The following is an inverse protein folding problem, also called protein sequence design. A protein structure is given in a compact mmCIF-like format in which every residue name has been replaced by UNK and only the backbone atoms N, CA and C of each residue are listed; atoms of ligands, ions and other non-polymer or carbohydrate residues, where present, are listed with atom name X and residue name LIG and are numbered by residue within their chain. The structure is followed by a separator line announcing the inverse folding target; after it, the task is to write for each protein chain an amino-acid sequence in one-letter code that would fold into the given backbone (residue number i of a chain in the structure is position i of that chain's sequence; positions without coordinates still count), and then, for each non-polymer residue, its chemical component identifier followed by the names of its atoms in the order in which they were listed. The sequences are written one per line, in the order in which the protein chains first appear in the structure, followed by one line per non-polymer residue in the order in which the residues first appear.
data_IF_426595120083
#
_entry.id   IF_426595120083
#
_cell.length_a   1.000
_cell.length_b   1.000
_cell.length_c   1.000
_cell.angle_alpha   90.00
_cell.angle_beta   90.00
_cell.angle_gamma   90.00
#
_symmetry.space_group_name_H-M   'P 1'
#
loop_
_entity.id
_entity.type
_entity.pdbx_description
1 polymer ?
#
# COMPACT_ATOMS: atom_id res chain seq x y z
N UNK A 1 5.74 4.95 -1.33
CA UNK A 1 7.03 5.24 -2.49
C UNK A 1 7.98 6.06 -1.58
N UNK A 2 9.40 5.33 -1.12
CA UNK A 2 10.30 6.18 -0.48
C UNK A 2 11.14 5.15 0.41
N UNK A 3 12.03 6.01 0.66
CA UNK A 3 13.24 4.95 1.21
C UNK A 3 13.19 4.61 3.06
N UNK A 4 12.04 3.97 3.08
CA UNK A 4 11.42 3.47 4.20
C UNK A 4 12.17 1.89 4.66
N UNK A 5 12.76 2.13 6.05
CA UNK A 5 13.17 1.30 6.35
C UNK A 5 12.02 0.53 7.37
N UNK A 6 11.88 -0.87 7.80
CA UNK A 6 11.18 -1.01 8.92
C UNK A 6 10.78 0.01 10.06
N UNK A 7 11.77 0.86 10.38
CA UNK A 7 11.89 1.60 12.17
C UNK A 7 11.04 2.43 11.76
N UNK A 8 11.95 3.48 9.97
CA UNK A 8 11.00 4.17 9.55
C UNK A 8 9.47 4.47 9.28
N UNK A 9 9.42 3.85 9.12
CA UNK A 9 7.76 3.39 8.70
C UNK A 9 6.75 3.41 9.78
N UNK A 10 7.55 2.03 10.73
CA UNK A 10 7.08 1.95 12.37
C UNK A 10 6.57 3.64 12.94
N UNK A 11 7.78 4.08 13.11
CA UNK A 11 7.52 5.21 13.52
C UNK A 11 6.62 6.63 12.84
N UNK A 12 6.65 6.47 11.31
CA UNK A 12 5.40 7.49 10.90
C UNK A 12 4.37 7.22 11.41
N UNK A 13 4.17 5.16 10.77
CA UNK A 13 2.60 5.21 11.50
C UNK A 13 2.59 5.05 13.14
N UNK A 14 3.82 5.38 13.88
CA UNK A 14 3.07 5.28 15.74
C UNK A 14 3.05 6.98 15.36
N UNK A 15 3.40 8.02 14.96
CA UNK A 15 3.52 9.41 14.70
C UNK A 15 2.08 9.64 14.43
N UNK A 16 1.64 9.15 13.41
CA UNK A 16 0.33 9.36 12.74
C UNK A 16 -0.46 8.88 13.86
N UNK A 17 -0.88 8.24 14.51
CA UNK A 17 -1.68 7.18 15.39
C UNK A 17 -1.40 8.23 16.51
N UNK A 18 -0.54 8.78 17.48
CA UNK A 18 -0.13 9.12 18.08
C UNK A 18 -1.16 10.54 17.81
N UNK A 19 -0.66 11.69 16.93
CA UNK A 19 -1.06 12.81 16.77
C UNK A 19 -2.99 12.34 16.30
N UNK A 20 -3.10 11.24 15.39
CA UNK A 20 -4.51 11.49 15.31
C UNK A 20 -5.67 10.84 16.84
N UNK A 21 -5.09 10.38 17.73
CA UNK A 21 -5.45 10.52 18.39
C UNK A 21 -5.79 11.47 19.61
N UNK A 22 -4.75 12.45 19.55
CA UNK A 22 -4.24 13.97 20.29
C UNK A 22 -5.84 14.61 19.62
N UNK A 23 -6.57 14.68 18.81
CA UNK A 23 -7.78 15.17 18.22
C UNK A 23 -9.33 15.02 19.00
N UNK A 24 -9.26 13.72 19.98
CA UNK A 24 -10.03 13.39 20.79
C UNK A 24 -9.60 13.63 22.16
N UNK A 25 -10.18 14.42 22.72
CA UNK A 25 -10.20 14.66 23.72
C UNK A 25 -10.13 13.73 24.96
N UNK A 26 -11.35 12.30 24.68
CA UNK A 26 -10.99 11.22 25.25
C UNK A 26 -9.49 10.56 25.53
N UNK A 27 -8.63 11.03 24.59
CA UNK A 27 -7.69 9.98 24.72
C UNK A 27 -6.48 10.85 23.92
N UNK A 28 -6.28 12.33 24.05
CA UNK A 28 -5.19 13.38 24.68
C UNK A 28 -4.16 13.24 25.12
N UNK A 29 -4.56 12.80 26.37
CA UNK A 29 -3.62 12.36 27.55
C UNK A 29 -3.16 10.79 27.51
N UNK A 30 -3.42 9.80 26.60
CA UNK A 30 -3.08 8.58 26.20
C UNK A 30 -2.13 8.27 25.60
N UNK A 31 -1.32 7.33 26.00
CA UNK A 31 -0.63 6.88 24.95
C UNK A 31 -1.55 5.70 24.23
N UNK A 32 -2.30 6.00 22.55
CA UNK A 32 -2.48 5.48 21.80
C UNK A 32 -1.76 4.18 21.62
N UNK A 33 -0.31 4.55 21.42
CA UNK A 33 0.28 3.54 20.60
C UNK A 33 0.67 2.12 21.24
N UNK A 34 0.42 2.30 22.83
CA UNK A 34 0.69 1.53 23.68
C UNK A 34 -0.51 0.43 23.73
N UNK A 35 -1.99 0.44 23.03
CA UNK A 35 -2.86 -0.20 23.21
C UNK A 35 -2.91 -0.96 21.77
N UNK A 36 -1.36 -1.49 21.07
CA UNK A 36 -1.48 -2.18 20.25
C UNK A 36 -0.01 -2.42 19.81
N UNK A 37 0.35 -3.67 18.96
CA UNK A 37 1.39 -3.40 18.39
C UNK A 37 1.79 -3.38 17.29
N UNK A 38 3.02 -2.62 16.86
CA UNK A 38 3.32 -2.48 15.51
C UNK A 38 4.18 -4.00 15.15
N UNK A 39 4.35 -4.45 13.63
CA UNK A 39 5.19 -5.43 13.64
C UNK A 39 5.56 -5.21 12.16
N UNK A 40 6.54 -3.97 11.68
CA UNK A 40 6.90 -3.37 10.29
C UNK A 40 7.62 -4.55 9.86
N UNK A 41 7.12 -4.79 8.33
CA UNK A 41 7.97 -5.87 7.18
C UNK A 41 8.59 -4.69 6.15
N UNK A 42 9.95 -4.42 6.79
CA UNK A 42 10.81 -4.00 5.71
C UNK A 42 11.23 -4.82 4.57
N UNK A 43 11.32 -4.44 3.37
CA UNK A 43 11.89 -5.44 2.45
C UNK A 43 12.34 -4.63 1.26
N UNK A 44 13.38 -3.75 1.78
CA UNK A 44 13.96 -2.43 0.47
C UNK A 44 15.52 -3.10 0.93
N UNK A 45 16.08 -3.84 1.79
CA UNK A 45 17.26 -5.11 1.60
C UNK A 45 17.26 -5.79 0.36
N UNK A 46 16.21 -6.29 -0.01
CA UNK A 46 16.18 -7.64 -0.82
C UNK A 46 16.43 -7.02 -2.47
N UNK A 47 15.97 -5.11 -2.65
CA UNK A 47 15.79 -4.85 -3.71
C UNK A 47 17.63 -4.04 -3.67
N UNK A 48 17.83 -3.63 -2.67
CA UNK A 48 18.97 -3.05 -2.75
C UNK A 48 20.51 -4.15 -2.96
N UNK A 49 20.50 -5.29 -2.24
CA UNK A 49 21.11 -6.40 -2.16
C UNK A 49 21.46 -6.74 -3.78
N UNK A 50 20.04 -6.58 -4.58
CA UNK A 50 20.33 -7.11 -6.01
C UNK A 50 20.63 -5.47 -6.86
N UNK A 51 20.21 -4.51 -5.98
CA UNK A 51 21.27 -3.36 -6.96
C UNK A 51 22.22 -3.30 -6.98
N UNK A 52 22.45 -3.64 -6.04
CA UNK A 52 24.34 -3.88 -5.84
C UNK A 52 24.97 -4.77 -6.95
N UNK A 53 24.72 -5.93 -6.25
CA UNK A 53 24.75 -7.21 -7.95
C UNK A 53 24.62 -6.42 -9.24
N UNK A 54 23.99 -5.99 -9.36
CA UNK A 54 23.38 -5.37 -10.81
C UNK A 54 24.87 -4.22 -10.81
N UNK A 55 24.75 -3.73 -10.34
CA UNK A 55 25.62 -2.31 -10.18
C UNK A 55 27.22 -2.38 -10.94
N UNK A 56 27.92 -3.88 -10.07
CA UNK A 56 28.61 -4.67 -10.28
C UNK A 56 28.74 -4.82 -11.97
N UNK A 57 27.81 -4.86 -12.60
CA UNK A 57 28.05 -5.77 -14.38
C UNK A 57 27.76 -4.56 -14.65
N UNK A 58 28.78 -4.23 -15.87
CA UNK A 58 28.64 -3.00 -16.64
C UNK A 58 27.45 -3.49 -17.71
N UNK A 59 26.45 -3.24 -17.10
CA UNK A 59 25.64 -3.31 -19.14
C UNK A 59 24.70 -2.21 -18.42
N UNK A 60 23.75 -2.29 -19.55
CA UNK A 60 22.42 -1.60 -19.36
C UNK A 60 21.36 -2.27 -18.71
N UNK A 61 20.52 -1.24 -17.69
CA UNK A 61 19.65 -2.00 -17.02
C UNK A 61 18.59 -2.86 -17.75
N UNK A 62 18.58 -2.53 -18.85
CA UNK A 62 17.15 -3.52 -19.99
C UNK A 62 18.08 -4.88 -19.71
N UNK A 63 19.02 -5.24 -20.17
CA UNK A 63 19.83 -6.25 -20.40
C UNK A 63 19.86 -6.77 -18.89
N UNK A 64 20.36 -6.16 -18.19
CA UNK A 64 20.88 -6.61 -17.16
C UNK A 64 18.94 -7.52 -16.35
N UNK A 65 18.06 -7.14 -16.40
CA UNK A 65 16.26 -7.51 -16.24
C UNK A 65 16.04 -8.47 -17.55
N UNK A 66 16.64 -8.41 -19.00
CA UNK A 66 16.43 -9.45 -19.69
C UNK A 66 17.54 -10.74 -19.30
N UNK A 67 18.13 -10.44 -18.40
CA UNK A 67 19.70 -11.55 -18.79
C UNK A 67 18.50 -12.00 -17.07
N UNK A 68 17.68 -11.52 -16.41
CA UNK A 68 16.94 -12.22 -14.89
C UNK A 68 15.67 -12.49 -15.37
N UNK A 69 15.19 -11.95 -16.16
CA UNK A 69 13.80 -12.50 -16.71
C UNK A 69 13.88 -13.47 -17.46
N UNK A 70 15.29 -14.52 -17.63
CA UNK A 70 15.62 -14.89 -18.87
C UNK A 70 15.20 -16.44 -18.62
N UNK A 71 14.28 -16.81 -17.86
CA UNK A 71 13.57 -18.26 -17.21
C UNK A 71 12.16 -18.00 -17.34
N UNK A 72 11.91 -16.55 -17.81
CA UNK A 72 9.89 -16.52 -18.23
C UNK A 72 9.97 -16.35 -19.89
N UNK A 73 8.96 -16.73 -20.28
CA UNK A 73 8.01 -16.41 -21.60
C UNK A 73 7.96 -15.00 -21.88
N UNK A 74 8.03 -13.80 -20.84
CA UNK A 74 8.28 -12.29 -20.98
C UNK A 74 9.32 -11.78 -20.97
N UNK A 75 10.94 -12.18 -21.37
CA UNK A 75 12.12 -11.72 -21.52
C UNK A 75 12.23 -10.14 -22.16
N UNK A 76 11.81 -10.65 -23.66
CA UNK A 76 11.64 -9.68 -24.77
C UNK A 76 10.70 -8.70 -24.33
N UNK A 77 9.67 -8.89 -24.05
CA UNK A 77 8.90 -7.58 -23.67
C UNK A 77 8.60 -6.85 -22.20
N UNK A 78 8.99 -7.63 -21.49
CA UNK A 78 9.57 -6.82 -20.43
C UNK A 78 10.98 -5.76 -20.28
N UNK A 79 11.92 -6.47 -21.20
CA UNK A 79 13.36 -5.61 -21.69
C UNK A 79 12.72 -4.19 -22.69
N UNK A 80 11.91 -4.65 -23.54
CA UNK A 80 11.13 -3.35 -24.39
C UNK A 80 10.60 -2.32 -23.51
N UNK A 81 9.35 -2.60 -22.13
CA UNK A 81 8.43 -2.23 -21.39
C UNK A 81 10.21 -1.15 -20.66
N UNK A 82 10.65 -1.72 -20.27
CA UNK A 82 12.26 -1.33 -19.03
C UNK A 82 12.64 -0.11 -19.78
N UNK A 83 13.20 -0.52 -20.70
CA UNK A 83 13.66 0.62 -21.59
C UNK A 83 12.76 1.82 -22.38
N UNK A 84 11.53 1.34 -22.13
CA UNK A 84 10.77 2.19 -22.75
C UNK A 84 10.37 3.45 -21.65
N UNK A 85 10.51 2.90 -20.33
CA UNK A 85 9.96 3.72 -19.04
C UNK A 85 11.47 4.15 -18.39
N UNK A 86 12.67 3.96 -18.54
CA UNK A 86 13.77 4.13 -18.38
C UNK A 86 14.03 5.53 -19.02
N UNK A 87 13.73 6.10 -20.33
CA UNK A 87 13.55 6.61 -21.32
C UNK A 87 12.86 8.08 -20.60
N UNK A 88 11.54 7.22 -19.64
CA UNK A 88 10.62 8.63 -19.31
C UNK A 88 11.10 8.91 -17.72
N UNK A 89 11.58 8.07 -17.54
CA UNK A 89 12.22 8.66 -16.05
C UNK A 89 13.08 9.09 -16.10
N UNK A 90 12.93 10.75 -15.38
CA UNK A 90 13.99 11.41 -15.40
C UNK A 90 15.40 11.35 -14.25
N UNK A 91 16.63 12.01 -14.60
CA UNK A 91 17.66 11.59 -14.23
C UNK A 91 18.14 11.73 -12.78
N UNK A 92 16.69 11.74 -11.76
CA UNK A 92 16.41 11.88 -10.81
C UNK A 92 16.83 10.35 -9.47
N UNK A 93 18.09 10.65 -8.91
CA UNK A 93 18.39 9.56 -8.16
C UNK A 93 16.98 9.45 -7.31
N UNK A 94 16.15 9.80 -6.87
CA UNK A 94 14.86 9.35 -5.99
C UNK A 94 14.24 8.12 -6.63
N UNK A 95 14.12 8.65 -8.43
CA UNK A 95 13.47 7.75 -8.83
C UNK A 95 13.82 6.76 -9.43
N UNK A 96 14.88 7.01 -9.62
CA UNK A 96 16.05 5.77 -10.64
C UNK A 96 16.20 4.45 -9.24
N UNK A 97 15.68 4.54 -7.98
CA UNK A 97 15.79 3.61 -6.65
C UNK A 97 14.33 3.14 -7.09
N UNK A 98 13.33 3.95 -6.34
CA UNK A 98 11.77 3.76 -6.10
C UNK A 98 10.73 3.15 -7.47
N UNK A 99 11.33 3.58 -8.23
CA UNK A 99 10.51 2.75 -9.67
C UNK A 99 11.44 1.85 -9.79
N UNK A 100 12.13 1.62 -9.75
CA UNK A 100 12.92 0.41 -9.73
C UNK A 100 12.30 -0.73 -9.12
N UNK A 101 12.43 -0.31 -7.62
CA UNK A 101 11.59 -1.32 -6.37
C UNK A 101 10.19 -2.01 -7.48
N UNK A 102 9.40 -1.11 -7.80
CA UNK A 102 7.91 -1.16 -8.47
C UNK A 102 8.09 -2.31 -9.61
N UNK A 103 9.35 -2.14 -10.41
CA UNK A 103 9.80 -3.01 -11.29
C UNK A 103 10.44 -4.34 -10.79
N UNK A 104 11.45 -4.18 -10.01
CA UNK A 104 12.04 -5.51 -9.75
C UNK A 104 10.58 -6.38 -9.10
N UNK A 105 9.60 -5.91 -7.96
CA UNK A 105 8.82 -6.50 -7.74
C UNK A 105 7.84 -7.08 -8.79
N UNK A 106 7.46 -6.07 -9.73
CA UNK A 106 6.77 -6.34 -11.44
C UNK A 106 7.30 -7.48 -12.01
N UNK A 107 8.56 -7.72 -12.16
CA UNK A 107 8.74 -8.41 -13.54
C UNK A 107 10.19 -9.42 -13.14
N UNK A 108 10.08 -9.58 -11.65
CA UNK A 108 11.59 -10.46 -11.22
C UNK A 108 10.56 -11.75 -10.00
N UNK A 109 11.58 -12.61 -10.06
CA UNK A 109 11.37 -13.58 -8.77
C UNK A 109 11.61 -12.71 -7.87
N UNK A 110 12.38 -11.62 -7.09
CA UNK A 110 12.29 -10.67 -6.23
C UNK A 110 11.22 -10.80 -5.56
N UNK A 111 10.09 -10.71 -5.89
CA UNK A 111 8.51 -10.97 -5.24
C UNK A 111 8.14 -12.15 -4.32
N UNK A 112 9.18 -13.55 -4.79
CA UNK A 112 8.36 -14.12 -4.37
C UNK A 112 9.58 -14.12 -3.11
N UNK A 113 10.62 -13.49 -2.98
CA UNK A 113 11.46 -13.42 -1.33
C UNK A 113 10.65 -12.33 -0.73
N UNK A 114 9.82 -11.24 -1.20
CA UNK A 114 9.17 -10.07 -0.55
C UNK A 114 8.03 -10.83 0.38
N UNK A 115 7.09 -12.01 -0.85
CA UNK A 115 6.19 -12.36 0.01
C UNK A 115 6.31 -13.31 0.76
N UNK A 116 7.43 -14.12 0.79
CA UNK A 116 7.96 -15.32 1.65
C UNK A 116 8.33 -14.63 2.74
N UNK A 117 8.71 -13.21 3.38
CA UNK A 117 8.97 -12.45 3.90
C UNK A 117 7.97 -12.15 5.29
N UNK A 118 7.14 -11.26 4.14
CA UNK A 118 5.58 -10.84 4.84
C UNK A 118 5.27 -12.17 5.11
N UNK A 119 4.66 -13.38 4.37
CA UNK A 119 4.00 -14.32 4.73
C UNK A 119 4.56 -15.17 6.40
N UNK A 120 6.16 -15.10 6.06
CA UNK A 120 7.09 -15.78 7.69
C UNK A 120 6.44 -14.39 8.63
N UNK A 121 6.71 -13.08 8.55
CA UNK A 121 5.84 -12.51 9.54
C UNK A 121 4.58 -12.59 10.36
N UNK A 122 3.63 -12.70 8.98
CA UNK A 122 1.94 -13.27 9.14
C UNK A 122 2.10 -14.53 9.98
N UNK A 123 2.64 -15.16 9.64
CA UNK A 123 2.41 -16.56 10.60
C UNK A 123 2.76 -16.51 11.89
N UNK A 124 3.74 -16.13 12.05
CA UNK A 124 4.42 -15.67 13.44
C UNK A 124 3.25 -14.88 14.20
N UNK A 125 3.22 -13.78 14.13
CA UNK A 125 2.46 -13.05 14.34
C UNK A 125 0.37 -13.90 14.46
N UNK A 126 0.26 -14.10 13.73
CA UNK A 126 -1.40 -15.23 13.99
C UNK A 126 -0.80 -16.06 14.99
N UNK A 127 0.21 -16.68 15.26
CA UNK A 127 0.62 -18.01 16.03
C UNK A 127 0.55 -17.01 17.40
N UNK A 128 1.24 -15.65 17.57
CA UNK A 128 1.68 -15.22 18.71
C UNK A 128 0.22 -14.53 19.33
N UNK A 129 -0.70 -13.93 18.46
CA UNK A 129 -1.64 -13.30 19.13
C UNK A 129 -2.86 -13.58 18.71
N UNK A 130 -3.47 -14.71 17.86
CA UNK A 130 -4.44 -15.03 16.87
C UNK A 130 -5.04 -14.45 15.74
N UNK A 131 -5.00 -14.74 14.45
CA UNK A 131 -5.97 -14.89 13.09
C UNK A 131 -6.64 -12.97 13.26
N UNK A 132 -7.42 -13.53 14.42
CA UNK A 132 -9.00 -12.27 14.24
C UNK A 132 -8.18 -10.91 15.14
N UNK A 133 -7.03 -11.00 15.62
CA UNK A 133 -6.42 -9.58 16.14
C UNK A 133 -5.46 -9.35 15.63
N UNK A 134 -4.86 -9.40 14.33
CA UNK A 134 -4.14 -9.64 13.23
C UNK A 134 -4.77 -8.75 12.38
N UNK A 135 -4.15 -7.18 11.72
CA UNK A 135 -5.55 -6.37 11.18
C UNK A 135 -3.40 -6.17 10.38
N UNK A 136 -3.88 -6.17 9.05
CA UNK A 136 -2.22 -6.10 7.78
C UNK A 136 -2.93 -4.60 6.84
N UNK A 137 -1.75 -3.53 6.93
CA UNK A 137 -1.90 -2.06 6.57
C UNK A 137 -0.78 -2.92 5.70
N UNK A 138 -1.13 -2.04 3.87
CA UNK A 138 -0.25 -1.79 3.00
C UNK A 138 -0.19 -0.77 2.64
N UNK A 139 0.77 0.29 2.42
CA UNK A 139 0.82 1.59 1.58
C UNK A 139 1.27 1.37 0.14
N UNK A 140 0.40 1.83 -1.14
CA UNK A 140 1.23 2.37 -1.89
C UNK A 140 1.65 0.93 -2.77
N UNK A 141 3.08 0.75 -2.80
CA UNK A 141 3.96 -0.40 -3.41
C UNK A 141 3.54 -1.72 -2.64
N UNK A 142 3.55 -1.36 -1.11
CA UNK A 142 2.75 -2.14 -0.15
C UNK A 142 1.40 -2.88 -0.18
N UNK A 143 0.58 -2.66 -0.66
CA UNK A 143 -0.24 -3.29 -1.31
C UNK A 143 -0.12 -4.02 -2.00
N UNK A 144 0.40 -4.33 -3.23
CA UNK A 144 0.40 -4.92 -4.66
C UNK A 144 1.42 -6.45 -3.29
N UNK A 145 1.64 -5.77 -2.37
CA UNK A 145 2.70 -7.22 -1.23
C UNK A 145 1.74 -7.76 -0.76
N UNK A 146 1.06 -6.91 -0.11
CA UNK A 146 0.10 -7.57 0.90
C UNK A 146 -0.63 -8.47 -0.02
N UNK A 147 -1.49 -7.98 -0.76
CA UNK A 147 -2.35 -8.76 -1.69
C UNK A 147 -1.94 -9.62 -1.81
N UNK A 148 -0.53 -10.30 -2.75
CA UNK A 148 -0.07 -10.81 -3.65
C UNK A 148 0.12 -12.15 -2.68
N UNK A 149 0.79 -11.79 -1.37
CA UNK A 149 1.38 -12.62 -0.51
C UNK A 149 0.06 -13.42 0.27
N UNK A 150 -0.99 -12.90 0.74
CA UNK A 150 -2.53 -12.97 1.25
C UNK A 150 -2.57 -13.79 0.10
N UNK A 151 -3.02 -13.99 -1.17
CA UNK A 151 -3.76 -14.46 -2.27
C UNK A 151 -3.02 -15.72 -2.46
N UNK A 152 -1.55 -15.94 -2.56
CA UNK A 152 -0.86 -16.80 -2.06
C UNK A 152 -0.98 -17.70 -0.94
N UNK A 153 -0.80 -17.16 -0.21
CA UNK A 153 -1.21 -17.82 1.57
C UNK A 153 -1.80 -18.37 1.72
N UNK A 154 -3.50 -17.78 0.99
CA UNK A 154 -4.86 -18.19 1.17
C UNK A 154 -5.29 -19.43 0.23
N UNK A 155 -4.25 -18.78 -0.81
CA UNK A 155 -4.54 -20.02 -2.01
C UNK A 155 -4.78 -21.13 -2.53
N UNK A 156 -4.62 -21.77 -3.39
CA UNK A 156 -4.46 -23.43 -3.50
C UNK A 156 -2.98 -23.59 -3.84
N UNK A 157 -1.93 -22.14 -4.07
CA UNK A 157 -0.70 -22.51 -4.36
C UNK A 157 -0.08 -22.93 -2.81
N UNK A 158 1.09 -23.80 -2.52
CA UNK A 158 1.78 -23.54 -1.42
C UNK A 158 2.23 -22.73 -1.17
N UNK A 159 2.85 -21.90 0.04
CA UNK A 159 3.48 -20.85 0.41
C UNK A 159 4.68 -21.45 1.02
N UNK A 160 5.66 -21.89 0.51
CA UNK A 160 6.56 -22.62 1.37
C UNK A 160 8.01 -22.16 0.70
N UNK A 161 8.87 -22.13 2.09
CA UNK A 161 9.87 -21.37 2.50
C UNK A 161 11.42 -22.40 1.65
N UNK A 162 12.73 -21.37 1.94
CA UNK A 162 13.65 -22.36 0.91
C UNK A 162 14.37 -23.49 1.99
N UNK A 163 14.10 -23.17 3.19
CA UNK A 163 13.48 -24.46 3.99
C UNK A 163 12.57 -25.43 4.29
N UNK A 164 11.44 -25.55 3.53
CA UNK A 164 10.40 -26.82 2.97
C UNK A 164 9.75 -26.09 4.61
N UNK A 165 9.81 -25.04 4.87
CA UNK A 165 8.51 -24.12 5.95
C UNK A 165 7.36 -24.13 5.13
N UNK A 166 6.63 -24.51 5.65
CA UNK A 166 4.94 -24.25 4.86
C UNK A 166 4.08 -22.89 5.88
N UNK A 167 3.97 -21.96 4.87
CA UNK A 167 3.14 -20.93 5.02
C UNK A 167 1.90 -20.48 5.11
N UNK A 168 1.27 -21.58 4.15
CA UNK A 168 0.03 -21.45 3.65
C UNK A 168 -0.76 -21.77 4.77
N UNK A 169 -2.28 -20.33 4.43
CA UNK A 169 -2.82 -20.40 5.84
C UNK A 169 -4.35 -20.61 5.25
N UNK A 170 -5.28 -20.83 6.07
CA UNK A 170 -6.65 -21.27 5.89
C UNK A 170 -7.60 -20.19 6.25
N UNK A 171 -8.64 -19.75 5.24
CA UNK A 171 -9.47 -18.83 5.60
C UNK A 171 -10.13 -19.12 6.46
N UNK A 172 -10.54 -20.57 7.11
CA UNK A 172 -11.34 -20.83 7.51
C UNK A 172 -11.01 -20.24 8.94
N UNK A 173 -9.63 -20.98 9.47
CA UNK A 173 -8.38 -21.14 10.75
C UNK A 173 -8.07 -19.94 11.55
N UNK A 174 -7.27 -19.39 9.83
CA UNK A 174 -6.41 -18.41 10.34
C UNK A 174 -7.31 -17.09 9.60
N UNK A 175 -8.07 -16.90 9.56
CA UNK A 175 -8.87 -15.05 9.42
C UNK A 175 -8.28 -14.43 9.65
N UNK A 176 -7.98 -12.98 9.00
CA UNK A 176 -7.57 -11.90 10.23
C UNK A 176 -8.54 -11.16 10.16
N UNK A 177 -8.39 -9.86 10.97
CA UNK A 177 -9.03 -9.16 11.70
C UNK A 177 -9.81 -7.84 10.90
N UNK A 178 -8.48 -7.70 9.75
CA UNK A 178 -8.66 -6.79 8.97
C UNK A 178 -7.41 -6.42 8.26
N UNK A 179 -8.03 -5.93 6.59
CA UNK A 179 -6.78 -5.88 5.55
C UNK A 179 -7.05 -4.57 5.12
N UNK A 180 -6.28 -3.37 5.48
CA UNK A 180 -5.99 -1.89 5.23
C UNK A 180 -4.97 -1.84 3.90
N UNK A 181 -5.71 -0.96 2.65
CA UNK A 181 -5.35 -0.67 2.03
C UNK A 181 -4.88 0.59 0.86
N UNK A 182 -3.98 1.39 1.86
CA UNK A 182 -4.02 2.87 1.33
C UNK A 182 -3.14 3.03 0.30
N UNK A 183 -3.60 4.09 -0.82
CA UNK A 183 -2.90 4.43 -1.80
C UNK A 183 -3.02 3.19 -2.54
N UNK A 184 -4.05 2.55 -2.87
CA UNK A 184 -3.79 0.81 -3.30
C UNK A 184 -3.72 0.92 -4.78
N UNK A 185 -2.15 0.65 -5.44
CA UNK A 185 -1.73 0.34 -6.59
C UNK A 185 -1.47 -1.61 -6.98
N UNK A 186 -2.18 -2.21 -6.16
CA UNK A 186 -2.48 -3.76 -6.27
C UNK A 186 -3.35 -3.81 -7.84
N UNK A 187 -3.58 -3.60 -7.92
CA UNK A 187 -4.45 -3.58 -9.89
C UNK A 187 -3.74 -3.03 -10.89
N UNK A 188 -2.72 -1.86 -10.09
CA UNK A 188 -2.22 -1.39 -11.65
C UNK A 188 -1.00 -2.53 -11.29
N UNK A 189 -0.32 -3.37 -10.43
CA UNK A 189 0.60 -4.16 -10.11
C UNK A 189 0.36 -5.75 -10.35
N UNK A 190 -1.45 -5.70 -10.91
CA UNK A 190 -1.92 -7.17 -10.98
C UNK A 190 -1.00 -7.79 -12.21
N UNK A 191 -0.12 -9.26 -11.13
CA UNK A 191 0.52 -10.17 -12.64
C UNK A 191 -0.98 -11.31 -12.85
N UNK A 192 0.09 -12.82 -12.30
CA UNK A 192 -1.06 -13.72 -12.40
C UNK A 192 -2.38 -13.95 -11.61
N UNK A 193 -1.76 -12.90 -10.32
CA UNK A 193 -3.17 -13.20 -9.36
C UNK A 193 -3.99 -11.89 -9.86
N UNK A 194 -5.46 -13.17 -10.09
CA UNK A 194 -6.53 -11.67 -9.95
C UNK A 194 -7.04 -10.86 -9.12
N UNK A 195 -6.75 -9.77 -8.83
CA UNK A 195 -7.09 -8.75 -7.81
C UNK A 195 -8.52 -8.90 -7.66
N UNK A 196 -9.11 -9.35 -8.28
CA UNK A 196 -10.77 -9.00 -8.10
C UNK A 196 -11.50 -10.41 -7.67
N UNK A 197 -10.64 -11.40 -8.08
CA UNK A 197 -11.01 -12.81 -8.16
C UNK A 197 -10.21 -13.77 -7.09
N UNK A 198 -9.38 -13.11 -6.35
CA UNK A 198 -8.52 -13.46 -4.90
C UNK A 198 -9.43 -13.62 -3.86
N UNK A 199 -8.58 -14.55 -2.60
CA UNK A 199 -9.24 -14.98 -1.78
C UNK A 199 -9.17 -13.26 -0.93
N UNK A 200 -8.51 -12.45 -1.45
CA UNK A 200 -7.94 -11.26 -0.76
C UNK A 200 -9.54 -10.54 -0.73
N UNK A 201 -10.31 -11.05 0.38
CA UNK A 201 -11.60 -10.37 -0.02
C UNK A 201 -12.16 -10.44 1.77
N UNK A 202 -13.55 -9.60 1.88
CA UNK A 202 -14.27 -10.13 3.01
C UNK A 202 -14.79 -11.52 3.01
N UNK A 203 -15.48 -12.02 3.87
CA UNK A 203 -16.90 -13.00 3.55
C UNK A 203 -16.70 -14.58 3.94
N UNK A 204 -17.47 -15.32 3.76
CA UNK A 204 -16.71 -17.01 3.88
C UNK A 204 -15.85 -17.59 2.54
N UNK A 205 -15.56 -16.96 2.28
CA UNK A 205 -14.41 -17.53 0.99
C UNK A 205 -13.49 -16.52 1.24
N UNK A 206 -13.03 -15.67 2.03
CA UNK A 206 -12.30 -14.38 2.40
C UNK A 206 -11.10 -14.72 3.18
N UNK A 207 -9.96 -14.15 3.35
CA UNK A 207 -9.09 -13.91 4.11
C UNK A 207 -8.92 -13.50 5.26
N UNK A 208 -10.14 -12.33 5.40
CA UNK A 208 -10.25 -11.15 5.93
C UNK A 208 -12.08 -10.96 6.91
N UNK A 209 -12.23 -10.89 8.01
CA UNK A 209 -13.16 -10.00 8.39
C UNK A 209 -13.13 -8.61 7.98
N UNK A 210 -12.74 -7.28 7.83
CA UNK A 210 -12.57 -6.49 7.15
C UNK A 210 -12.03 -6.36 6.65
N UNK A 211 -12.54 -5.50 5.30
CA UNK A 211 -11.61 -4.78 3.88
C UNK A 211 -11.79 -3.55 3.80
N UNK A 212 -10.64 -2.37 4.22
CA UNK A 212 -10.69 -0.99 4.02
C UNK A 212 -9.79 -0.35 3.13
N UNK A 213 -10.20 0.24 2.12
CA UNK A 213 -9.47 0.91 0.88
C UNK A 213 -9.23 2.51 1.02
N UNK A 214 -8.45 2.92 1.21
CA UNK A 214 -8.71 4.58 1.17
C UNK A 214 -7.41 5.21 0.13
N UNK A 215 -8.06 5.94 -0.62
CA UNK A 215 -7.68 7.09 -1.50
C UNK A 215 -8.04 8.69 -1.31
N UNK A 216 -7.18 9.49 -1.33
CA UNK A 216 -7.36 10.62 -1.47
C UNK A 216 -7.02 11.30 -3.10
N UNK A 217 -8.37 12.33 -3.12
CA UNK A 217 -8.61 12.32 -4.86
C UNK A 217 -7.40 13.14 -5.28
N UNK A 218 -6.38 13.83 -4.32
CA UNK A 218 -5.15 14.26 -5.11
C UNK A 218 -4.44 13.75 -4.64
N UNK A 219 -4.25 12.04 -4.70
CA UNK A 219 -3.33 11.37 -4.90
C UNK A 219 -3.30 10.78 -6.49
N UNK A 220 -2.33 11.18 -7.72
CA UNK A 220 -2.61 10.78 -8.46
C UNK A 220 -1.89 8.73 -8.67
N UNK A 221 -1.41 8.99 -7.73
CA UNK A 221 -0.95 7.25 -7.99
C UNK A 221 -1.95 6.56 -7.25
N UNK A 222 -3.23 7.09 -6.46
CA UNK A 222 -3.70 6.22 -5.89
C UNK A 222 -5.24 6.06 -7.35
N UNK A 223 -4.92 6.85 -8.01
CA UNK A 223 -5.93 7.09 -9.71
C UNK A 223 -5.81 6.53 -10.54
N UNK A 224 -4.56 5.65 -10.40
CA UNK A 224 -4.32 4.65 -11.44
C UNK A 224 -4.89 3.57 -11.81
N UNK A 225 -5.22 3.06 -12.66
CA UNK A 225 -6.63 1.62 -12.71
C UNK A 225 -6.71 1.18 -11.16
N UNK A 226 -7.82 2.21 -10.51
CA UNK A 226 -7.97 1.46 -9.32
C UNK A 226 -8.15 0.22 -9.08
N UNK A 227 -8.48 -0.39 -7.61
CA UNK A 227 -9.36 -1.57 -7.16
C UNK A 227 -10.96 -0.99 -7.09
N UNK A 228 -11.61 -0.96 -8.18
CA UNK A 228 -13.02 -0.56 -7.54
C UNK A 228 -13.91 -1.75 -8.00
N UNK A 229 -14.38 -2.78 -6.81
CA UNK A 229 -15.01 -3.44 -6.45
C UNK A 229 -16.51 -2.63 -6.43
N UNK A 230 -17.51 -3.48 -7.52
CA UNK A 230 -18.84 -2.98 -7.55
C UNK A 230 -20.06 -3.86 -6.63
N UNK A 231 -20.86 -3.47 -5.87
CA UNK A 231 -22.05 -3.70 -5.30
C UNK A 231 -23.06 -4.82 -6.39
N UNK A 232 -22.79 -5.60 -7.21
CA UNK A 232 -23.26 -6.33 -8.07
C UNK A 232 -22.73 -7.95 -7.57
N UNK A 233 -22.44 -8.36 -6.75
CA UNK A 233 -22.19 -9.63 -6.55
C UNK A 233 -21.18 -10.87 -6.68
N UNK A 234 -20.10 -9.86 -7.62
CA UNK A 234 -19.13 -10.89 -8.17
C UNK A 234 -17.64 -11.17 -7.62
N UNK A 235 -17.55 -9.84 -6.92
CA UNK A 235 -16.65 -9.85 -5.91
C UNK A 235 -16.68 -10.85 -4.78
N UNK A 236 -17.50 -9.66 -3.85
CA UNK A 236 -18.57 -10.79 -2.78
C UNK A 236 -19.98 -9.98 -2.56
N UNK A 237 -20.63 -11.12 -1.67
CA UNK A 237 -22.25 -10.87 -1.90
C UNK A 237 -22.45 -9.35 -1.49
N UNK A 238 -23.67 -8.61 -1.88
CA UNK A 238 -24.13 -7.85 -1.44
C UNK A 238 -24.44 -7.23 -0.08
N UNK A 239 -24.50 -8.35 1.04
CA UNK A 239 -24.62 -8.24 2.37
C UNK A 239 -23.53 -7.65 2.88
N UNK A 240 -22.21 -8.61 2.15
CA UNK A 240 -20.68 -8.52 2.44
C UNK A 240 -20.04 -7.61 2.15
N UNK A 241 -20.46 -6.80 0.89
CA UNK A 241 -20.28 -5.65 0.70
C UNK A 241 -20.45 -4.26 1.16
N UNK A 242 -21.61 -4.44 1.78
CA UNK A 242 -22.20 -3.37 2.97
C UNK A 242 -21.75 -3.71 3.76
N UNK A 243 -21.27 -3.85 4.69
CA UNK A 243 -20.88 -4.82 6.28
C UNK A 243 -19.49 -4.77 6.33
N UNK A 244 -18.35 -5.42 5.31
CA UNK A 244 -17.20 -5.50 5.46
C UNK A 244 -16.44 -4.76 4.63
N UNK A 245 -16.47 -4.40 3.43
CA UNK A 245 -15.73 -3.59 2.56
C UNK A 245 -16.16 -2.12 3.31
N UNK A 246 -14.58 -1.10 2.74
CA UNK A 246 -15.48 0.45 2.88
C UNK A 246 -14.67 0.73 1.89
N UNK A 247 -14.82 2.08 1.32
CA UNK A 247 -13.93 2.72 0.40
C UNK A 247 -14.04 4.14 1.47
N UNK A 248 -13.18 4.45 1.98
CA UNK A 248 -12.78 5.80 2.37
C UNK A 248 -11.90 6.91 1.20
N UNK A 249 -12.86 7.78 0.45
CA UNK A 249 -12.54 9.27 -0.31
C UNK A 249 -12.23 10.32 0.35
N UNK A 250 -11.01 10.78 0.44
CA UNK A 250 -10.39 11.75 1.32
C UNK A 250 -9.92 12.88 -0.13
N UNK A 251 -10.79 13.94 0.48
CA UNK A 251 -10.39 15.16 0.03
C UNK A 251 -9.42 16.62 0.65
N UNK A 252 -9.24 16.52 1.93
CA UNK A 252 -8.49 16.91 2.79
C UNK A 252 -6.94 17.21 2.88
N UNK A 253 -5.84 18.31 2.42
CA UNK A 253 -4.77 18.40 2.08
C UNK A 253 -3.98 19.19 3.57
N UNK A 254 -3.21 18.25 3.97
CA UNK A 254 -2.87 18.76 5.42
C UNK A 254 -1.32 18.89 5.53
N UNK A 255 -1.09 18.29 4.11
CA UNK A 255 0.56 18.44 3.92
C UNK A 255 0.62 18.07 2.06
N UNK A 256 1.39 18.93 1.52
CA UNK A 256 1.64 18.86 -0.33
C UNK A 256 1.93 17.61 -0.71
N UNK A 257 2.23 16.23 0.31
CA UNK A 257 2.39 14.93 0.04
C UNK A 257 1.31 14.25 0.21
N UNK A 258 0.07 14.59 -0.33
CA UNK A 258 -0.77 13.70 -0.26
C UNK A 258 -1.06 12.13 -0.48
N UNK A 259 0.31 11.87 -0.53
CA UNK A 259 0.53 10.23 -1.19
C UNK A 259 1.47 9.43 0.47
N UNK A 260 1.84 10.09 1.44
CA UNK A 260 2.36 9.96 2.10
C UNK A 260 1.63 9.04 3.42
N UNK A 261 1.72 8.18 3.64
CA UNK A 261 0.88 7.29 4.89
C UNK A 261 0.83 8.36 5.95
N UNK A 262 1.58 9.01 6.41
CA UNK A 262 0.96 10.00 7.60
C UNK A 262 0.18 10.81 7.24
N UNK A 263 0.08 11.02 6.24
CA UNK A 263 -1.25 12.17 5.48
C UNK A 263 -2.26 11.02 5.66
N UNK A 264 -2.35 10.35 5.40
CA UNK A 264 -3.77 9.17 5.50
C UNK A 264 -4.62 8.92 6.71
N UNK A 265 -3.37 8.47 7.48
CA UNK A 265 -3.48 8.01 8.98
C UNK A 265 -3.87 9.32 10.04
N UNK A 266 -3.94 10.33 9.55
CA UNK A 266 -4.67 11.32 10.25
C UNK A 266 -5.69 11.99 10.00
N UNK A 267 -6.01 11.18 8.94
CA UNK A 267 -7.24 11.72 8.53
C UNK A 267 -8.39 10.43 9.37
N UNK A 268 -9.93 11.72 10.37
CA UNK A 268 -10.95 10.81 10.54
C UNK A 268 -11.61 9.72 10.33
N UNK A 269 -11.46 9.73 8.64
CA UNK A 269 -11.77 8.92 7.83
C UNK A 269 -11.30 7.41 7.67
N UNK A 270 -9.90 7.35 8.11
CA UNK A 270 -8.90 6.16 7.91
C UNK A 270 -8.81 6.31 9.75
N UNK A 271 -8.39 6.54 10.46
CA UNK A 271 -7.51 5.97 12.01
C UNK A 271 -9.39 6.07 12.55
N UNK A 272 -10.43 6.45 12.30
CA UNK A 272 -11.58 5.94 13.24
C UNK A 272 -11.75 4.03 13.00
N UNK A 273 -12.18 3.55 11.46
CA UNK A 273 -12.18 2.56 11.44
C UNK A 273 -11.18 1.79 12.34
N UNK A 274 -9.78 2.07 12.03
CA UNK A 274 -8.64 1.74 12.14
C UNK A 274 -8.95 1.22 13.84
N UNK A 275 -9.36 2.23 14.88
CA UNK A 275 -8.93 2.40 15.89
C UNK A 275 -10.47 1.77 16.82
N UNK A 276 -11.33 1.39 15.95
CA UNK A 276 -12.48 0.56 16.55
C UNK A 276 -11.78 -0.70 16.12
N UNK A 277 -11.27 -0.81 14.99
CA UNK A 277 -10.77 -2.45 14.80
C UNK A 277 -9.65 -2.73 15.88
N UNK A 278 -8.69 -2.32 16.40
CA UNK A 278 -7.32 -2.12 17.25
C UNK A 278 -7.58 -2.08 18.70
N UNK A 279 -8.28 -1.41 18.82
CA UNK A 279 -8.85 -1.19 20.78
C UNK A 279 -10.27 -0.45 20.97
N UNK A 280 -11.31 -0.99 20.10
CA UNK A 280 -13.09 -0.49 20.41
C UNK A 280 -13.04 0.55 20.31
N UNK A 281 -12.48 1.95 20.30
CA UNK A 281 -12.50 2.96 20.33
C UNK A 281 -13.58 3.53 19.61
N UNK A 282 -14.60 4.21 20.32
CA UNK A 282 -15.95 4.55 19.75
C UNK A 282 -16.07 5.91 20.42
N UNK A 283 -15.88 6.76 19.84
CA UNK A 283 -16.33 8.24 20.93
C UNK A 283 -17.71 8.65 20.24
N UNK A 284 -18.11 9.67 20.98
CA UNK A 284 -18.94 10.37 21.14
C UNK A 284 -19.61 11.14 19.93
N UNK A 285 -20.45 11.18 19.22
CA UNK A 285 -20.84 12.12 18.12
C UNK A 285 -20.20 13.58 18.55
N UNK A 286 -20.58 14.22 19.39
CA UNK A 286 -19.92 15.47 19.78
C UNK A 286 -18.57 15.68 19.47
N UNK A 287 -17.29 14.81 20.03
CA UNK A 287 -16.24 14.32 20.14
C UNK A 287 -15.67 13.95 18.61
N UNK A 288 -16.77 13.13 17.78
CA UNK A 288 -16.47 13.08 16.85
C UNK A 288 -16.55 14.01 16.04
N UNK A 289 -17.19 15.31 15.70
CA UNK A 289 -17.76 16.49 15.11
C UNK A 289 -16.43 16.86 15.36
N UNK A 290 -16.04 17.61 16.54
CA UNK A 290 -14.91 18.55 17.36
C UNK A 290 -13.85 18.29 16.64
N UNK A 291 -13.66 16.89 17.00
CA UNK A 291 -11.93 16.00 16.58
C UNK A 291 -11.89 16.58 14.70
N UNK A 292 -12.86 16.16 13.80
CA UNK A 292 -13.55 16.63 12.59
C UNK A 292 -13.17 18.06 11.91
N UNK A 293 -13.20 18.82 13.38
CA UNK A 293 -13.33 20.26 12.74
C UNK A 293 -11.61 20.67 12.96
N UNK A 294 -10.99 19.97 14.28
CA UNK A 294 -9.68 20.32 14.35
C UNK A 294 -8.87 19.63 13.12
N UNK A 295 -8.96 18.28 12.45
CA UNK A 295 -8.08 18.00 11.40
C UNK A 295 -8.71 18.74 10.50
N UNK A 296 -9.85 19.65 9.87
CA UNK A 296 -9.73 20.10 8.37
C UNK A 296 -9.26 21.51 8.81
N UNK A 297 -9.35 22.19 10.05
CA UNK A 297 -9.04 23.50 10.65
C UNK A 297 -7.51 23.09 10.10
N UNK A 298 -6.70 22.34 10.11
CA UNK A 298 -5.33 22.40 9.74
C UNK A 298 -5.27 21.66 7.86
N UNK A 299 -6.26 22.19 7.26
CA UNK A 299 -6.43 21.64 5.52
C UNK A 299 -5.65 22.99 5.16
N UNK A 300 -4.30 22.88 4.45
CA UNK A 300 -3.50 23.78 3.61
C UNK A 300 -4.63 23.99 2.31
N UNK A 301 -5.10 25.13 2.42
CA UNK A 301 -6.33 25.58 1.11
C UNK A 301 -5.46 25.57 -0.36
N UNK A 302 -4.23 26.70 -0.47
CA UNK A 302 -3.30 26.83 -1.29
C UNK A 302 -2.69 25.49 -1.88
N UNK A 303 -2.41 24.66 -0.91
CA UNK A 303 -1.69 23.34 -1.52
C UNK A 303 -2.55 22.67 -1.81
N UNK A 304 -3.80 22.07 -1.92
CA UNK A 304 -5.10 21.70 -2.21
C UNK A 304 -5.77 22.41 -3.65
N UNK A 305 -5.47 23.37 -3.86
CA UNK A 305 -5.75 24.16 -4.96
C UNK A 305 -4.76 24.21 -6.06
N UNK A 306 -3.67 24.06 -6.04
CA UNK A 306 -2.67 23.47 -6.61
C UNK A 306 -2.14 22.15 -6.97
N UNK A 307 -2.58 21.25 -6.32
CA UNK A 307 -2.96 19.81 -6.51
C UNK A 307 -3.71 19.47 -7.15
N UNK A 308 -5.47 19.95 -7.09
CA UNK A 308 -6.50 20.50 -8.26
C UNK A 308 -5.73 20.75 -9.68
N UNK A 309 -5.27 21.69 -9.78
CA UNK A 309 -4.59 22.34 -11.18
C UNK A 309 -3.65 21.21 -11.45
N UNK A 310 -2.95 20.47 -10.61
CA UNK A 310 -1.76 19.80 -11.35
C UNK A 310 -2.40 18.99 -12.00
N UNK A 311 -3.45 17.87 -11.45
CA UNK A 311 -4.14 16.97 -11.39
C UNK A 311 -5.27 17.12 -12.24
N UNK A 312 -6.06 17.83 -12.57
CA UNK A 312 -7.22 18.27 -13.50
C UNK A 312 -7.37 17.31 -14.73
N UNK A 313 -5.88 17.77 -15.09
CA UNK A 313 -6.40 16.94 -16.62
C UNK A 313 -5.58 15.30 -16.37
N UNK A 314 -5.38 14.92 -15.42
CA UNK A 314 -4.59 14.21 -15.59
C UNK A 314 -5.48 12.50 -15.66
N UNK A 315 -6.14 11.97 -16.72
CA UNK A 315 -6.67 10.89 -16.57
C UNK A 315 -5.69 9.94 -17.03
N UNK A 316 -5.60 8.80 -16.22
CA UNK A 316 -4.88 7.43 -16.51
C UNK A 316 -5.57 7.01 -17.73
N UNK A 317 -4.20 6.46 -18.44
CA UNK A 317 -4.97 5.73 -19.84
C UNK A 317 -4.58 4.15 -19.54
N UNK A 318 -6.13 3.52 -19.60
CA UNK A 318 -6.24 1.63 -19.17
C UNK A 318 -5.19 0.99 -20.49
N UNK A 319 -4.54 1.87 -21.48
CA UNK A 319 -3.56 1.09 -22.22
C UNK A 319 -2.26 0.73 -21.52
N UNK A 320 -1.51 1.09 -20.56
CA UNK A 320 -0.54 1.10 -20.01
C UNK A 320 -0.35 2.02 -18.39
N UNK A 321 -1.16 1.24 -17.62
CA UNK A 321 -0.88 1.50 -16.50
C UNK A 321 0.50 1.69 -15.66
N UNK A 322 0.43 0.86 -15.68
CA UNK A 322 2.64 1.12 -15.10
C UNK A 322 3.15 2.53 -16.02
N UNK A 323 3.43 2.93 -16.66
CA UNK A 323 3.80 4.27 -16.75
C UNK A 323 2.91 5.26 -16.66
N UNK A 324 2.14 5.19 -16.49
CA UNK A 324 0.89 6.27 -15.67
C UNK A 324 0.98 6.31 -14.33
N UNK A 325 1.28 5.50 -13.93
CA UNK A 325 1.80 5.09 -12.15
C UNK A 325 2.92 5.81 -12.38
N UNK A 326 3.66 6.02 -13.17
CA UNK A 326 5.45 6.31 -13.16
C UNK A 326 5.52 8.06 -13.23
N UNK A 327 4.08 8.22 -14.58
CA UNK A 327 3.94 9.33 -14.52
C UNK A 327 2.95 10.52 -13.60
N UNK A 328 2.43 9.78 -12.46
CA UNK A 328 1.89 10.35 -11.38
C UNK A 328 2.57 10.63 -10.43
N UNK A 329 3.71 9.28 -10.37
CA UNK A 329 4.91 9.53 -9.30
C UNK A 329 5.21 10.99 -9.45
N UNK A 330 5.74 10.85 -10.57
CA UNK A 330 7.16 12.17 -10.73
C UNK A 330 6.07 13.52 -10.60
N UNK A 331 4.74 13.83 -11.34
CA UNK A 331 4.15 14.88 -10.87
C UNK A 331 3.69 15.34 -9.17
N UNK A 332 3.54 14.34 -9.06
CA UNK A 332 3.68 14.85 -7.53
C UNK A 332 4.66 15.02 -6.54
N UNK A 333 5.99 14.20 -7.13
CA UNK A 333 7.16 14.63 -6.15
C UNK A 333 7.42 16.05 -6.56
N UNK A 334 7.45 16.59 -7.83
CA UNK A 334 7.79 17.50 -8.90
C UNK A 334 6.87 18.83 -8.32
N UNK A 335 5.47 18.51 -7.83
CA UNK A 335 5.02 19.44 -7.26
C UNK A 335 5.27 19.92 -5.73
N UNK A 336 5.48 18.59 -4.94
CA UNK A 336 5.61 18.57 -3.39
C UNK A 336 7.17 18.97 -3.42
N UNK A 337 8.16 18.98 -3.95
CA UNK A 337 9.31 19.62 -4.02
C UNK A 337 9.32 21.33 -4.17
N UNK A 338 8.28 21.49 -5.35
CA UNK A 338 7.68 22.59 -5.60
C UNK A 338 7.20 23.70 -4.37
N UNK A 339 6.67 22.94 -3.44
CA UNK A 339 6.15 23.57 -2.19
C UNK A 339 7.62 23.71 -0.65
N UNK A 340 8.40 22.89 -1.14
CA UNK A 340 9.78 23.49 -0.18
C UNK A 340 9.71 21.81 0.79
N UNK A 341 8.36 20.88 0.35
CA UNK A 341 8.69 19.40 1.18
C UNK A 341 9.36 18.63 0.71
N UNK A 342 9.93 18.13 1.29
CA UNK A 342 10.63 16.62 1.10
C UNK A 342 9.72 15.84 0.52
N UNK A 343 9.50 15.10 -0.85
CA UNK A 343 8.98 13.73 -1.04
C UNK A 343 9.95 12.53 -0.51
N UNK A 344 9.61 11.97 0.40
CA UNK A 344 10.26 10.57 1.31
C UNK A 344 9.78 9.43 0.86
#
# INVERSE_FOLDING_TARGET
MGQHTADSFRDEVRDACREAGGLYDSLRDEDVTGRFDIVPVGYNDIFEEFRAELAERAQPLAERMAAIAGTLPIASSVAARINALESEITDDSFFRTHWLDVLLYRFTILSERVRLRLAEALARTIAEHGSANVHVLGHSLGTAVVHDTLAKAYGPEQMVGPDGSQHSLSPTTHRLGSVHMVANVSRVLQSFIDVKASPVRPGERGCTAEFLEYRHRLDPVARVRPFDPTDNGRWVSHLVFRKAYTLAELTSVTRANTHAIGHYLLNPKVHLPLFRLLFRFRPRKAETEAASERFFARTLRGHAERLEEAFEDFQPRDEDALRDLIRAGQALKALVESFGEEFE
#
